data_IF_317300941758
#
_entry.id   IF_317300941758
#
_cell.length_a   1.000
_cell.length_b   1.000
_cell.length_c   1.000
_cell.angle_alpha   90.00
_cell.angle_beta   90.00
_cell.angle_gamma   90.00
#
_symmetry.space_group_name_H-M   'P 1'
#
loop_
_entity.id
_entity.type
_entity.pdbx_description
1 polymer ?
#
# COMPACT_ATOMS: atom_id res chain seq x y z
N UNK A 1 43.13 -13.59 -11.11
CA UNK A 1 42.05 -12.75 -10.67
C UNK A 1 41.49 -12.15 -11.08
N UNK A 2 40.35 -11.34 -10.57
CA UNK A 2 39.16 -11.00 -10.86
C UNK A 2 39.15 -9.37 -11.28
N UNK A 3 38.77 -8.71 -12.27
CA UNK A 3 38.98 -7.45 -12.29
C UNK A 3 37.76 -6.73 -11.73
N UNK A 4 37.80 -5.84 -10.76
CA UNK A 4 36.73 -4.86 -10.13
C UNK A 4 36.82 -3.54 -10.57
N UNK A 5 35.70 -3.06 -11.19
CA UNK A 5 35.32 -1.56 -11.84
C UNK A 5 34.51 -1.36 -11.13
N UNK A 6 34.83 0.07 -10.35
CA UNK A 6 34.10 1.00 -9.86
C UNK A 6 33.48 2.21 -11.05
N UNK A 7 31.89 1.93 -11.08
CA UNK A 7 30.90 3.14 -11.67
C UNK A 7 31.10 4.22 -11.01
N UNK A 8 31.02 5.03 -11.25
CA UNK A 8 30.95 6.53 -10.81
C UNK A 8 29.47 7.03 -10.80
N UNK A 9 28.70 7.47 -9.79
CA UNK A 9 27.77 7.81 -9.65
C UNK A 9 26.93 8.59 -10.51
N UNK A 10 27.73 9.09 -10.93
CA UNK A 10 27.57 10.19 -12.07
C UNK A 10 27.55 9.73 -13.64
N UNK A 11 28.14 8.54 -13.90
CA UNK A 11 28.08 7.87 -14.89
C UNK A 11 26.82 8.03 -15.90
N UNK A 12 27.29 8.29 -17.02
CA UNK A 12 26.25 8.05 -18.42
C UNK A 12 25.77 6.44 -18.57
N UNK A 13 24.16 6.62 -18.81
CA UNK A 13 23.99 4.92 -18.42
C UNK A 13 23.92 4.90 -20.58
N UNK A 14 24.73 4.72 -20.76
CA UNK A 14 25.49 3.83 -21.82
C UNK A 14 26.05 2.71 -22.14
N UNK A 15 26.58 2.11 -23.24
CA UNK A 15 27.93 1.08 -23.52
C UNK A 15 28.82 1.67 -22.99
N UNK A 16 30.02 1.39 -22.62
CA UNK A 16 31.52 2.01 -22.61
C UNK A 16 32.06 0.27 -23.67
N UNK A 17 32.45 0.65 -24.79
CA UNK A 17 33.28 0.17 -25.64
C UNK A 17 35.06 0.01 -25.09
N UNK A 18 35.44 -1.41 -24.56
CA UNK A 18 36.75 -0.78 -23.71
C UNK A 18 37.35 -2.35 -24.55
N UNK A 19 38.80 -2.48 -24.58
CA UNK A 19 39.70 -2.93 -24.88
C UNK A 19 40.99 -3.69 -24.30
N UNK A 20 40.82 -4.75 -23.88
CA UNK A 20 41.67 -5.65 -23.36
C UNK A 20 42.89 -6.09 -23.84
N UNK A 21 43.79 -5.78 -23.44
CA UNK A 21 45.41 -6.01 -24.35
C UNK A 21 46.03 -6.91 -23.53
N UNK A 22 46.19 -7.91 -23.76
CA UNK A 22 46.93 -9.23 -22.95
C UNK A 22 47.92 -9.54 -23.73
N UNK A 23 49.17 -9.32 -23.28
CA UNK A 23 50.89 -9.62 -23.69
C UNK A 23 51.28 -9.93 -22.85
N UNK A 24 51.68 -11.35 -23.13
CA UNK A 24 53.00 -12.40 -22.35
C UNK A 24 54.11 -12.46 -23.38
N UNK A 25 55.55 -12.92 -22.39
CA UNK A 25 56.62 -13.39 -23.21
C UNK A 25 56.36 -14.56 -24.31
N UNK A 26 57.41 -14.45 -25.05
CA UNK A 26 57.22 -15.26 -26.28
C UNK A 26 56.17 -14.87 -27.43
N UNK A 27 55.74 -13.57 -27.51
CA UNK A 27 55.27 -13.07 -28.55
C UNK A 27 53.64 -13.45 -28.55
N UNK A 28 53.04 -13.51 -27.35
CA UNK A 28 51.60 -13.76 -27.28
C UNK A 28 50.99 -12.04 -27.08
N UNK A 29 49.98 -11.62 -28.21
CA UNK A 29 49.77 -10.17 -28.21
C UNK A 29 48.09 -10.55 -28.78
N UNK A 30 47.28 -10.20 -27.81
CA UNK A 30 45.88 -10.54 -28.05
C UNK A 30 44.62 -9.20 -27.23
N UNK A 31 44.29 -8.53 -28.50
CA UNK A 31 43.18 -7.93 -28.03
C UNK A 31 41.72 -8.68 -27.83
N UNK A 32 40.82 -8.21 -26.88
CA UNK A 32 39.55 -8.73 -26.33
C UNK A 32 38.95 -7.09 -26.45
N UNK A 33 37.60 -7.13 -26.62
CA UNK A 33 36.85 -6.14 -27.35
C UNK A 33 36.25 -6.21 -26.53
N UNK A 34 35.22 -5.58 -25.32
CA UNK A 34 34.35 -5.94 -24.22
C UNK A 34 33.46 -4.61 -24.41
N UNK A 35 32.30 -4.92 -24.03
CA UNK A 35 31.40 -3.75 -23.77
C UNK A 35 30.63 -3.47 -22.43
N UNK A 36 31.07 -2.85 -21.47
CA UNK A 36 30.53 -2.22 -20.38
C UNK A 36 29.09 -1.33 -20.70
N UNK A 37 28.14 -1.85 -20.35
CA UNK A 37 27.14 -1.38 -20.18
C UNK A 37 26.86 -0.83 -18.79
N UNK A 38 26.59 0.41 -18.63
CA UNK A 38 26.18 1.02 -17.32
C UNK A 38 24.36 1.41 -17.71
N UNK A 39 23.51 0.66 -16.99
CA UNK A 39 22.22 0.97 -17.27
C UNK A 39 21.49 0.81 -15.69
N UNK A 40 20.69 1.38 -15.59
CA UNK A 40 19.68 1.16 -14.09
C UNK A 40 19.36 0.10 -13.40
N UNK A 41 19.60 -1.10 -13.93
CA UNK A 41 19.03 -2.39 -14.10
C UNK A 41 20.53 -3.05 -12.91
N UNK A 42 20.00 -2.90 -11.67
CA UNK A 42 20.19 -3.62 -10.45
C UNK A 42 20.09 -5.13 -11.16
N UNK A 43 21.26 -6.30 -10.11
CA UNK A 43 21.27 -7.61 -10.33
C UNK A 43 19.72 -8.08 -9.88
N UNK A 44 19.25 -9.14 -10.56
CA UNK A 44 17.94 -9.52 -10.01
C UNK A 44 17.09 -8.52 -10.12
N UNK A 45 16.99 -7.52 -10.81
CA UNK A 45 15.85 -6.40 -11.53
C UNK A 45 15.83 -6.39 -12.92
N UNK A 46 14.56 -6.24 -13.90
CA UNK A 46 13.11 -6.64 -12.88
C UNK A 46 12.57 -7.97 -12.35
N UNK A 47 12.26 -7.93 -11.17
CA UNK A 47 11.68 -9.15 -10.78
C UNK A 47 10.43 -9.53 -11.57
N UNK A 48 10.54 -10.69 -12.38
CA UNK A 48 9.03 -11.11 -13.20
C UNK A 48 8.37 -12.15 -12.12
N UNK A 49 6.78 -11.43 -11.81
CA UNK A 49 6.28 -12.19 -11.33
C UNK A 49 5.34 -12.89 -12.22
N UNK A 50 4.58 -14.11 -11.59
CA UNK A 50 3.55 -14.54 -12.77
C UNK A 50 2.64 -14.04 -12.41
N UNK A 51 1.65 -13.40 -11.60
CA UNK A 51 0.74 -12.45 -11.75
C UNK A 51 1.18 -11.31 -11.66
N UNK A 52 -0.12 -10.59 -12.30
CA UNK A 52 0.18 -8.79 -12.40
C UNK A 52 0.01 -8.10 -11.03
N UNK A 53 0.86 -7.32 -11.08
CA UNK A 53 0.77 -6.37 -10.10
C UNK A 53 0.13 -5.32 -9.95
N UNK A 54 -0.99 -4.73 -8.82
CA UNK A 54 -2.13 -3.70 -8.49
C UNK A 54 -1.36 -2.40 -8.38
N UNK A 55 -1.42 -3.25 -6.81
CA UNK A 55 -1.03 -2.45 -5.60
C UNK A 55 0.45 -1.92 -5.65
N UNK A 56 0.76 -1.04 -5.16
CA UNK A 56 2.06 -0.42 -4.54
C UNK A 56 3.19 -1.14 -3.89
N UNK A 57 4.38 -1.69 -4.61
CA UNK A 57 5.57 -2.17 -3.20
C UNK A 57 5.48 -1.29 -2.00
N UNK A 58 5.77 -1.91 -1.01
CA UNK A 58 6.06 -1.42 -0.03
C UNK A 58 7.60 -2.07 0.71
N UNK A 59 8.12 -0.80 0.82
CA UNK A 59 9.88 -1.14 1.53
C UNK A 59 9.72 -1.28 2.80
N UNK A 60 9.93 -1.92 3.72
CA UNK A 60 10.12 -1.99 5.30
C UNK A 60 11.19 -2.76 5.51
N UNK A 61 12.16 -2.29 6.97
CA UNK A 61 13.49 -2.90 6.97
C UNK A 61 14.30 -3.71 6.40
N UNK A 62 14.34 -2.58 4.63
CA UNK A 62 15.39 -3.26 3.84
C UNK A 62 14.87 -4.44 3.11
N UNK A 63 13.31 -4.76 3.35
CA UNK A 63 12.70 -5.83 2.33
C UNK A 63 11.55 -5.27 1.85
N UNK A 64 11.58 -5.86 0.40
CA UNK A 64 10.41 -5.31 -0.47
C UNK A 64 9.11 -6.27 -0.33
N UNK A 65 7.79 -5.81 0.02
CA UNK A 65 6.60 -6.56 -0.21
C UNK A 65 5.76 -6.00 -1.64
N UNK A 66 5.35 -6.96 -1.91
CA UNK A 66 4.67 -6.78 -3.24
C UNK A 66 3.22 -7.86 -2.78
N UNK A 67 1.98 -7.93 -3.30
CA UNK A 67 1.01 -8.65 -3.34
C UNK A 67 0.70 -8.56 -5.10
N UNK A 68 0.24 -9.80 -5.36
CA UNK A 68 0.26 -10.21 -6.86
C UNK A 68 -1.59 -10.36 -7.19
N UNK A 69 -2.09 -10.47 -8.36
CA UNK A 69 -3.30 -10.79 -8.96
C UNK A 69 -3.60 -12.19 -8.50
N UNK A 70 -2.41 -13.06 -8.37
CA UNK A 70 -2.81 -14.55 -8.12
C UNK A 70 -3.40 -14.51 -6.82
N UNK A 71 -2.90 -13.39 -6.05
CA UNK A 71 -2.82 -13.70 -4.21
C UNK A 71 -2.29 -14.02 -3.18
N UNK A 72 -0.86 -13.89 -4.23
CA UNK A 72 0.58 -14.11 -3.65
C UNK A 72 1.10 -12.45 -2.59
N UNK A 73 1.73 -12.89 -1.92
CA UNK A 73 2.68 -12.05 -0.98
C UNK A 73 3.98 -12.34 -1.04
N UNK A 74 4.33 -11.67 -2.01
CA UNK A 74 5.87 -11.85 -2.62
C UNK A 74 7.13 -11.15 -1.12
N UNK A 75 8.12 -11.29 -0.61
CA UNK A 75 9.05 -10.50 0.30
C UNK A 75 10.19 -10.78 -0.58
N UNK A 76 11.13 -9.72 -1.01
CA UNK A 76 12.10 -9.67 -1.83
C UNK A 76 13.29 -9.02 -0.54
N UNK A 77 14.49 -9.14 -0.90
CA UNK A 77 15.80 -8.58 -0.47
C UNK A 77 15.72 -7.27 -1.41
N UNK A 78 16.80 -6.41 -1.20
CA UNK A 78 17.01 -5.33 -1.79
C UNK A 78 18.31 -5.35 -2.93
N UNK A 79 18.49 -6.80 -2.83
CA UNK A 79 19.39 -7.20 -4.27
C UNK A 79 18.26 -8.22 -4.78
N UNK A 80 16.76 -8.34 -4.81
CA UNK A 80 16.14 -8.76 -5.64
C UNK A 80 16.09 -10.52 -5.31
N UNK A 81 16.75 -11.07 -4.41
CA UNK A 81 16.31 -12.39 -4.08
C UNK A 81 15.13 -12.75 -2.76
N UNK A 82 14.30 -13.67 -3.66
CA UNK A 82 13.07 -14.02 -2.92
C UNK A 82 13.04 -14.41 -1.40
N UNK A 83 12.87 -13.75 -0.73
CA UNK A 83 12.43 -14.76 0.85
C UNK A 83 11.68 -16.11 0.65
N UNK A 84 12.13 -17.32 1.05
CA UNK A 84 11.26 -17.97 1.38
C UNK A 84 11.46 -18.82 2.70
N UNK A 85 11.60 -17.89 3.98
CA UNK A 85 11.87 -18.13 5.17
C UNK A 85 10.28 -17.72 5.91
N UNK A 86 9.76 -18.30 7.06
CA UNK A 86 8.79 -18.46 7.44
C UNK A 86 7.51 -18.43 6.84
N UNK A 87 6.43 -17.74 6.24
CA UNK A 87 4.97 -18.10 5.49
C UNK A 87 5.77 -17.80 3.84
N UNK A 88 6.34 -16.87 3.75
CA UNK A 88 6.85 -16.43 2.11
C UNK A 88 7.17 -17.10 1.24
N UNK A 89 6.64 -17.12 -0.02
CA UNK A 89 5.69 -16.58 -0.37
C UNK A 89 4.45 -16.86 0.13
N UNK A 90 3.19 -16.25 0.54
CA UNK A 90 2.36 -16.11 1.34
C UNK A 90 1.07 -16.42 0.38
N UNK A 91 0.06 -17.68 0.01
CA UNK A 91 -0.83 -17.41 -0.59
C UNK A 91 -2.27 -17.08 -0.10
N UNK A 92 -2.69 -16.23 -0.01
CA UNK A 92 -4.07 -15.29 0.38
C UNK A 92 -5.35 -16.14 -0.27
N UNK A 93 -5.36 -16.59 -1.07
CA UNK A 93 -6.37 -17.65 -1.80
C UNK A 93 -7.28 -17.08 -2.81
N UNK A 94 -7.03 -15.47 -2.66
CA UNK A 94 -7.75 -14.96 -4.08
C UNK A 94 -6.77 -13.50 -4.25
N UNK A 95 -6.99 -12.84 -4.85
CA UNK A 95 -6.47 -11.56 -5.33
C UNK A 95 -6.39 -10.42 -4.65
N UNK A 96 -4.83 -9.82 -4.68
CA UNK A 96 -4.69 -8.74 -3.77
C UNK A 96 -4.66 -7.52 -4.88
N UNK A 97 -5.40 -6.84 -4.59
CA UNK A 97 -5.79 -5.70 -5.64
C UNK A 97 -5.25 -4.09 -5.09
N UNK A 98 -5.42 -3.66 -3.25
CA UNK A 98 -4.78 -3.06 -3.11
C UNK A 98 -2.94 -3.20 -2.81
N UNK A 99 -2.60 -2.24 -1.75
CA UNK A 99 -1.14 -2.40 -1.72
C UNK A 99 -0.69 -2.92 -0.28
N UNK A 100 0.42 -3.24 -0.05
CA UNK A 100 0.69 -3.68 1.21
C UNK A 100 0.96 -2.69 2.23
N UNK A 101 0.29 -2.80 3.31
CA UNK A 101 0.41 -1.63 4.16
C UNK A 101 1.93 -2.02 5.49
N UNK A 102 2.44 -1.66 6.03
CA UNK A 102 3.58 -1.33 7.36
C UNK A 102 3.53 -0.77 8.07
N UNK A 103 3.88 -0.97 9.18
CA UNK A 103 3.76 -0.27 10.42
C UNK A 103 4.23 -1.37 11.73
N UNK A 104 4.40 -1.00 12.81
CA UNK A 104 4.48 -1.50 14.20
C UNK A 104 3.40 -1.13 14.94
N UNK A 105 2.65 -2.58 14.52
CA UNK A 105 0.95 -2.30 14.91
C UNK A 105 0.79 -2.67 16.49
N UNK A 106 1.72 -3.48 16.95
CA UNK A 106 1.96 -4.01 18.66
C UNK A 106 2.66 -3.23 19.19
N UNK A 107 3.74 -2.15 18.51
CA UNK A 107 4.33 -1.25 19.15
C UNK A 107 5.23 -2.24 20.05
N UNK A 108 5.92 -3.08 19.89
CA UNK A 108 7.10 -4.36 19.47
C UNK A 108 8.13 -3.73 19.27
N UNK A 109 8.57 -2.81 18.64
CA UNK A 109 9.83 -2.16 17.77
C UNK A 109 10.30 -2.90 16.58
N UNK A 110 9.32 -3.51 16.26
CA UNK A 110 9.39 -4.44 14.84
C UNK A 110 8.27 -3.44 13.98
N UNK A 111 8.86 -3.88 12.64
CA UNK A 111 7.48 -3.47 11.82
C UNK A 111 7.06 -4.44 10.77
N UNK A 112 5.46 -4.23 11.00
CA UNK A 112 4.39 -5.46 10.73
C UNK A 112 3.95 -5.19 9.14
N UNK A 113 3.88 -6.11 8.58
CA UNK A 113 3.29 -6.44 7.75
C UNK A 113 1.56 -6.44 7.09
N UNK A 114 0.89 -5.66 6.71
CA UNK A 114 -0.57 -5.74 6.49
C UNK A 114 -1.16 -5.66 4.98
N UNK A 115 -1.84 -7.24 4.71
CA UNK A 115 -2.21 -7.56 3.69
C UNK A 115 -3.84 -7.56 3.52
N UNK A 116 -4.79 -7.02 2.41
CA UNK A 116 -6.34 -7.34 2.55
C UNK A 116 -6.04 -8.10 1.16
N UNK A 117 -6.93 -9.00 0.56
CA UNK A 117 -7.23 -9.97 -0.26
C UNK A 117 -8.80 -10.12 -0.60
N UNK A 118 -8.68 -10.14 -1.98
CA UNK A 118 -10.28 -10.24 -2.45
C UNK A 118 -11.00 -11.85 -1.53
N UNK A 119 -10.05 -12.72 -1.16
CA UNK A 119 -10.52 -14.29 -0.54
C UNK A 119 -10.89 -13.83 0.91
N UNK A 120 -11.35 -12.59 0.76
CA UNK A 120 -12.53 -12.08 2.29
C UNK A 120 -11.10 -11.54 3.09
N UNK A 121 -10.06 -11.97 3.62
CA UNK A 121 -9.04 -11.86 4.51
C UNK A 121 -8.19 -11.01 4.59
N UNK A 122 -7.82 -10.33 5.49
CA UNK A 122 -7.31 -8.89 6.54
C UNK A 122 -6.27 -10.08 7.06
N UNK A 123 -5.03 -10.42 7.00
CA UNK A 123 -3.83 -10.65 7.50
C UNK A 123 -2.60 -9.94 7.62
N UNK A 124 -1.70 -10.31 9.04
CA UNK A 124 -1.01 -9.40 9.47
C UNK A 124 0.36 -10.25 9.91
N UNK A 125 1.41 -9.68 9.23
CA UNK A 125 2.41 -10.66 9.76
C UNK A 125 3.75 -10.05 10.35
N UNK A 126 4.26 -10.80 10.83
CA UNK A 126 5.78 -9.69 11.48
C UNK A 126 6.15 -9.97 10.35
N UNK A 127 8.16 -9.35 10.76
CA UNK A 127 9.32 -9.32 9.61
C UNK A 127 9.66 -10.82 9.32
N UNK A 128 9.26 -11.63 10.38
CA UNK A 128 10.16 -13.04 10.43
C UNK A 128 8.98 -14.03 9.11
N UNK A 129 7.87 -13.51 9.05
CA UNK A 129 6.93 -13.95 8.47
C UNK A 129 5.66 -15.34 9.14
N UNK A 130 5.63 -14.66 10.75
CA UNK A 130 4.89 -15.13 11.93
C UNK A 130 3.57 -14.60 11.36
N UNK A 131 2.58 -15.01 11.25
CA UNK A 131 1.30 -14.57 10.97
C UNK A 131 0.86 -14.27 12.52
N UNK A 132 0.51 -12.25 12.64
CA UNK A 132 0.13 -12.18 13.52
C UNK A 132 -1.41 -12.54 13.87
N UNK A 133 -2.12 -12.04 12.85
CA UNK A 133 -3.63 -12.42 13.26
C UNK A 133 -4.03 -12.83 11.29
N UNK A 134 -5.33 -13.54 11.47
CA UNK A 134 -5.86 -13.78 9.97
C UNK A 134 -7.16 -13.24 10.20
N UNK A 135 -7.86 -12.16 9.64
CA UNK A 135 -9.27 -11.71 10.03
C UNK A 135 -10.57 -12.07 8.91
N UNK A 136 -11.45 -12.73 8.70
CA UNK A 136 -12.63 -13.11 7.92
C UNK A 136 -13.47 -11.38 8.26
N UNK A 137 -13.50 -10.98 7.47
CA UNK A 137 -14.11 -9.42 6.77
C UNK A 137 -15.53 -9.87 6.25
N UNK A 138 -15.33 -11.61 5.38
CA UNK A 138 -17.04 -11.68 5.02
C UNK A 138 -17.17 -11.19 3.80
N UNK A 139 -16.38 -10.20 3.36
CA UNK A 139 -17.05 -9.71 2.07
C UNK A 139 -15.11 -9.12 1.58
N UNK A 140 -14.82 -9.19 0.06
CA UNK A 140 -14.00 -8.89 -0.85
C UNK A 140 -12.79 -7.85 -0.39
N UNK A 141 -11.94 -7.76 0.33
CA UNK A 141 -10.96 -6.75 0.43
C UNK A 141 -9.97 -5.93 -0.71
N UNK A 142 -10.64 -4.90 -1.31
CA UNK A 142 -10.08 -4.61 -2.66
C UNK A 142 -9.20 -3.23 -2.11
N UNK A 143 -9.21 -2.51 -1.28
CA UNK A 143 -8.42 -1.15 -0.97
C UNK A 143 -7.45 -1.78 -0.29
N UNK A 144 -6.46 -0.64 -0.25
CA UNK A 144 -5.35 -0.51 0.79
C UNK A 144 -5.44 -0.82 2.43
N UNK A 145 -5.17 -1.85 3.24
CA UNK A 145 -5.32 -1.46 4.73
C UNK A 145 -4.66 0.04 5.05
N UNK A 146 -5.29 0.76 5.95
CA UNK A 146 -4.90 1.97 6.71
C UNK A 146 -4.56 1.63 8.17
N UNK A 147 -3.61 2.11 8.47
CA UNK A 147 -3.20 2.14 10.20
C UNK A 147 -2.99 2.91 10.61
N UNK A 148 -3.74 3.09 11.93
CA UNK A 148 -3.70 4.15 12.60
C UNK A 148 -4.61 4.41 13.98
N UNK A 149 -4.94 4.83 14.78
CA UNK A 149 -5.05 4.82 16.26
C UNK A 149 -6.60 5.01 16.15
N UNK A 150 -7.76 3.82 16.54
CA UNK A 150 -9.06 4.39 16.36
C UNK A 150 -9.34 4.04 17.51
N UNK A 151 -8.86 4.00 18.71
CA UNK A 151 -9.43 3.92 20.11
C UNK A 151 -8.36 4.49 21.10
N UNK A 152 -8.34 3.99 22.53
CA UNK A 152 -7.32 4.38 23.66
C UNK A 152 -6.38 3.79 24.08
N UNK A 153 -6.14 2.67 23.66
CA UNK A 153 -4.86 2.04 23.92
C UNK A 153 -3.62 2.20 22.67
N UNK A 154 -2.86 1.75 23.13
CA UNK A 154 -1.56 2.63 22.13
C UNK A 154 -1.46 1.82 20.93
N UNK A 155 -1.31 0.69 21.01
CA UNK A 155 -0.99 -0.43 19.64
C UNK A 155 -2.44 0.66 18.76
N UNK A 156 -2.24 0.17 17.41
CA UNK A 156 -2.47 0.60 16.15
C UNK A 156 -3.58 -0.42 15.70
N UNK A 157 -4.39 0.33 14.80
CA UNK A 157 -5.34 -0.31 14.44
C UNK A 157 -5.82 0.02 13.03
N UNK A 158 -6.14 -1.45 12.20
CA UNK A 158 -6.16 -1.87 10.94
C UNK A 158 -7.81 -1.38 10.03
N UNK A 159 -7.96 -0.61 9.38
CA UNK A 159 -8.81 -0.22 8.50
C UNK A 159 -8.88 -0.26 7.32
N UNK A 160 -10.10 -1.50 6.53
CA UNK A 160 -10.56 -1.40 5.34
C UNK A 160 -12.14 -1.92 5.02
N UNK A 161 -11.72 -1.69 3.80
CA UNK A 161 -13.89 -1.40 3.34
C UNK A 161 -13.30 -2.68 2.46
N UNK A 162 -14.48 -3.27 2.59
CA UNK A 162 -15.55 -4.01 1.87
C UNK A 162 -16.14 -3.75 0.59
N UNK A 163 -16.25 -4.41 -0.37
CA UNK A 163 -16.65 -4.52 -1.96
C UNK A 163 -17.83 -5.48 -2.26
N UNK A 164 -18.12 -6.32 -1.48
CA UNK A 164 -19.14 -7.13 -1.88
C UNK A 164 -20.16 -7.12 -1.91
N UNK A 165 -20.77 -7.33 -2.68
CA UNK A 165 -22.42 -7.20 -2.05
C UNK A 165 -23.36 -7.75 -0.90
N UNK A 166 -22.82 -8.73 -0.03
CA UNK A 166 -22.86 -9.11 0.99
C UNK A 166 -22.27 -8.16 1.95
N UNK A 167 -20.93 -7.22 1.73
CA UNK A 167 -20.25 -6.84 2.84
C UNK A 167 -20.25 -5.45 2.85
N UNK A 168 -20.48 -4.93 2.32
CA UNK A 168 -20.06 -3.32 2.35
C UNK A 168 -20.08 -2.43 3.15
N UNK A 169 -18.73 -2.85 3.75
CA UNK A 169 -19.06 -2.07 5.18
C UNK A 169 -17.87 -1.52 5.33
N UNK A 170 -17.12 -1.05 6.77
CA UNK A 170 -16.03 -0.81 6.54
C UNK A 170 -15.92 -1.44 8.05
N UNK A 171 -14.39 -1.94 8.24
CA UNK A 171 -14.15 -3.23 9.23
C UNK A 171 -12.83 -2.25 9.56
N UNK A 172 -12.99 -2.13 11.01
CA UNK A 172 -11.22 -1.62 11.50
C UNK A 172 -11.31 -3.29 12.73
N UNK A 173 -9.97 -3.55 12.65
CA UNK A 173 -9.34 -4.45 13.59
C UNK A 173 -8.30 -3.98 14.57
N UNK A 174 -8.12 -4.36 15.71
CA UNK A 174 -6.93 -4.16 16.77
C UNK A 174 -5.75 -4.98 15.75
N UNK A 175 -4.42 -4.53 16.06
CA UNK A 175 -3.03 -5.15 16.50
C UNK A 175 -3.34 -6.44 16.60
N UNK A 176 -4.18 -6.98 17.25
CA UNK A 176 -4.61 -9.16 17.20
C UNK A 176 -5.61 -9.48 16.77
N UNK A 177 -6.28 -8.80 15.77
CA UNK A 177 -7.27 -9.43 14.94
C UNK A 177 -8.96 -9.09 15.52
N UNK A 178 -8.97 -8.54 16.39
CA UNK A 178 -10.11 -8.65 17.39
C UNK A 178 -11.02 -7.42 16.56
N UNK A 179 -12.08 -6.97 16.64
CA UNK A 179 -13.20 -6.49 16.19
C UNK A 179 -13.03 -4.90 16.68
N UNK A 180 -12.35 -3.62 16.97
CA UNK A 180 -12.44 -2.17 17.23
C UNK A 180 -13.70 -2.08 17.54
N UNK A 181 -14.36 -1.82 18.53
CA UNK A 181 -15.75 -1.18 19.06
C UNK A 181 -16.59 -0.41 18.17
N UNK A 182 -17.34 -0.88 18.05
CA UNK A 182 -18.17 0.63 17.06
C UNK A 182 -18.38 -0.14 15.50
N UNK A 183 -17.36 -1.10 15.09
CA UNK A 183 -17.17 -1.55 13.78
C UNK A 183 -17.51 -2.68 13.64
N UNK A 184 -18.10 -3.70 12.41
CA UNK A 184 -17.88 -3.32 11.28
C UNK A 184 -19.12 -1.91 11.02
N UNK A 185 -18.82 -0.63 10.43
CA UNK A 185 -20.07 -0.05 10.07
C UNK A 185 -20.56 -0.35 8.43
N UNK A 186 -21.56 -0.43 8.35
CA UNK A 186 -22.85 -0.61 7.40
C UNK A 186 -23.16 0.67 6.65
N UNK A 187 -22.16 0.73 5.26
CA UNK A 187 -22.28 2.05 4.66
C UNK A 187 -23.39 1.49 3.04
N UNK A 188 -23.49 0.37 3.41
CA UNK A 188 -24.28 -0.31 2.58
C UNK A 188 -23.82 -0.16 0.21
N UNK A 189 -22.61 0.36 0.28
CA UNK A 189 -21.99 0.92 -0.98
C UNK A 189 -20.66 0.21 -0.87
N UNK A 190 -20.26 -0.05 -2.06
CA UNK A 190 -19.01 -0.87 -2.52
C UNK A 190 -18.11 0.30 -2.77
N UNK A 191 -16.73 -0.09 -2.31
CA UNK A 191 -15.91 0.24 -2.11
C UNK A 191 -14.60 0.09 -2.34
N UNK A 192 -13.23 0.39 -3.44
CA UNK A 192 -12.83 -0.42 -3.82
C UNK A 192 -11.41 -0.06 -3.89
N UNK A 193 -10.80 1.01 -3.28
CA UNK A 193 -9.99 2.06 -2.74
C UNK A 193 -9.58 1.78 -1.39
N UNK A 194 -8.27 2.62 -0.77
CA UNK A 194 -8.07 2.60 0.59
C UNK A 194 -8.60 3.05 1.15
N UNK A 195 -8.89 4.13 2.26
CA UNK A 195 -9.25 4.76 3.19
C UNK A 195 -8.16 5.99 3.77
N UNK A 196 -8.37 7.33 4.04
CA UNK A 196 -7.66 8.10 4.19
C UNK A 196 -8.28 8.01 6.19
N UNK A 197 -7.31 8.47 6.89
CA UNK A 197 -7.45 8.22 8.14
C UNK A 197 -6.74 9.56 9.08
N UNK A 198 -7.36 10.26 9.30
CA UNK A 198 -7.25 11.52 10.74
C UNK A 198 -8.30 12.17 11.44
N UNK A 199 -7.64 12.51 12.84
CA UNK A 199 -8.45 13.30 14.16
C UNK A 199 -8.99 14.34 13.66
N UNK A 200 -10.43 14.41 12.86
CA UNK A 200 -11.61 15.61 12.56
C UNK A 200 -12.03 15.83 13.35
N UNK A 201 -12.18 15.37 14.97
CA UNK A 201 -12.88 15.96 16.01
C UNK A 201 -11.87 16.16 17.11
N UNK A 202 -10.70 16.30 16.75
CA UNK A 202 -9.44 16.47 17.88
C UNK A 202 -9.98 15.38 19.24
N UNK A 203 -10.26 14.67 19.16
CA UNK A 203 -10.59 13.31 20.07
C UNK A 203 -9.02 12.67 20.70
N UNK A 204 -8.01 13.02 19.49
CA UNK A 204 -6.84 12.19 19.45
C UNK A 204 -6.97 10.56 19.15
N UNK A 205 -7.88 10.33 18.23
CA UNK A 205 -8.48 9.36 17.81
C UNK A 205 -8.47 9.96 15.99
N UNK A 206 -8.17 8.45 15.21
CA UNK A 206 -8.25 8.90 13.83
C UNK A 206 -9.65 8.31 13.55
N UNK A 207 -10.14 9.46 12.66
CA UNK A 207 -11.49 9.35 12.00
C UNK A 207 -11.50 9.12 10.41
N UNK A 208 -12.38 8.44 9.75
CA UNK A 208 -12.30 7.35 8.67
C UNK A 208 -12.72 7.71 7.63
N UNK A 209 -12.12 8.45 6.24
CA UNK A 209 -12.49 8.76 5.00
C UNK A 209 -12.62 8.22 4.02
N UNK A 210 -13.56 7.58 3.33
CA UNK A 210 -13.89 6.59 1.96
C UNK A 210 -14.61 7.26 1.04
N UNK A 211 -14.25 7.01 -0.14
CA UNK A 211 -15.02 6.99 -1.13
C UNK A 211 -15.54 5.86 -1.76
N UNK A 212 -16.84 6.09 -2.30
CA UNK A 212 -17.45 4.97 -2.84
C UNK A 212 -18.24 5.07 -4.46
N UNK A 213 -18.46 3.61 -5.13
CA UNK A 213 -19.27 3.03 -5.96
C UNK A 213 -20.68 3.96 -6.39
N UNK A 214 -21.19 4.71 -5.47
CA UNK A 214 -22.83 5.47 -5.41
C UNK A 214 -21.91 6.69 -5.25
N UNK A 215 -21.13 7.30 -5.69
CA UNK A 215 -20.74 8.98 -5.86
C UNK A 215 -20.35 9.51 -4.70
N UNK A 216 -20.34 9.01 -3.48
CA UNK A 216 -20.11 9.62 -2.06
C UNK A 216 -18.89 9.83 -1.49
N UNK A 217 -18.74 10.25 -0.54
CA UNK A 217 -17.83 10.76 0.29
C UNK A 217 -18.32 10.09 1.79
N UNK A 218 -17.85 9.56 2.54
CA UNK A 218 -18.36 9.03 4.08
C UNK A 218 -16.88 10.34 4.57
N UNK A 219 -17.11 10.86 5.90
CA UNK A 219 -16.27 10.81 6.85
C UNK A 219 -17.07 9.74 8.03
N UNK A 220 -16.43 9.11 8.59
CA UNK A 220 -16.76 8.11 9.62
C UNK A 220 -16.28 8.85 11.25
N UNK A 221 -17.02 8.61 12.13
CA UNK A 221 -15.59 8.59 13.13
C UNK A 221 -15.23 7.62 13.99
N UNK A 222 -14.12 7.40 14.99
CA UNK A 222 -13.87 6.34 15.55
C UNK A 222 -14.58 5.71 16.36
N UNK A 223 -15.53 6.04 16.31
CA UNK A 223 -16.74 5.35 16.99
C UNK A 223 -17.98 4.53 16.16
N UNK A 224 -17.42 5.21 14.92
CA UNK A 224 -18.23 4.11 13.84
C UNK A 224 -19.89 5.22 13.99
N UNK A 225 -19.84 6.27 14.03
CA UNK A 225 -20.66 7.22 14.14
C UNK A 225 -20.87 7.93 12.72
N UNK A 226 -21.67 8.64 11.55
CA UNK A 226 -21.40 9.46 10.80
C UNK A 226 -21.38 10.93 10.87
N UNK A 227 -19.90 11.26 10.41
CA UNK A 227 -20.08 12.65 10.76
C UNK A 227 -21.31 13.63 10.05
N UNK A 228 -21.44 14.83 11.04
CA UNK A 228 -22.42 15.67 10.42
C UNK A 228 -22.09 16.16 8.71
N UNK A 229 -23.04 16.20 7.85
CA UNK A 229 -22.75 17.01 6.39
C UNK A 229 -22.05 15.67 5.80
N UNK A 230 -21.98 14.65 6.43
CA UNK A 230 -21.80 13.62 5.38
C UNK A 230 -22.89 12.64 5.00
N UNK A 231 -23.07 11.97 4.05
CA UNK A 231 -21.99 11.81 2.99
C UNK A 231 -21.77 13.32 1.92
N UNK A 232 -21.18 13.54 1.58
CA UNK A 232 -20.58 14.31 0.40
C UNK A 232 -20.94 13.61 -0.69
N UNK A 233 -22.33 14.16 -1.36
CA UNK A 233 -22.57 13.37 -3.26
C UNK A 233 -21.33 14.33 -4.19
N UNK A 234 -20.55 13.54 -4.83
CA UNK A 234 -20.06 13.79 -6.24
C UNK A 234 -21.03 13.25 -7.49
N UNK A 235 -20.81 14.17 -8.88
CA UNK A 235 -21.59 13.72 -9.85
C UNK A 235 -21.13 12.19 -10.09
N UNK A 236 -20.67 11.60 -10.08
CA UNK A 236 -19.86 10.19 -10.39
C UNK A 236 -18.91 9.58 -9.41
N UNK A 237 -18.85 8.23 -9.10
CA UNK A 237 -18.25 7.32 -8.48
C UNK A 237 -17.05 7.93 -8.15
N UNK A 238 -16.44 7.61 -6.92
CA UNK A 238 -15.24 8.05 -6.02
C UNK A 238 -14.46 6.53 -6.28
N UNK A 239 -13.90 6.93 -7.32
CA UNK A 239 -12.48 5.48 -7.00
C UNK A 239 -11.00 5.64 -6.95
N UNK A 240 -10.67 6.94 -6.53
CA UNK A 240 -9.68 7.67 -6.03
C UNK A 240 -9.41 7.77 -4.36
N UNK A 241 -8.64 7.16 -4.04
CA UNK A 241 -8.09 7.09 -2.17
C UNK A 241 -8.25 8.69 -1.99
N UNK A 242 -8.94 8.83 -0.97
CA UNK A 242 -8.65 10.19 -0.44
C UNK A 242 -7.82 10.99 -0.08
N UNK A 243 -7.34 12.04 0.15
CA UNK A 243 -5.89 12.84 0.91
C UNK A 243 -6.71 13.68 2.11
N UNK A 244 -5.74 14.28 2.86
CA UNK A 244 -6.19 14.46 4.48
C UNK A 244 -5.23 15.66 4.49
N UNK A 245 -5.75 16.82 4.00
CA UNK A 245 -4.43 18.11 4.62
C UNK A 245 -5.38 19.42 5.26
N UNK A 246 -4.14 19.66 6.45
CA UNK A 246 -4.60 21.06 7.21
C UNK A 246 -4.34 22.09 6.32
N UNK A 247 -4.79 23.07 6.52
CA UNK A 247 -4.67 23.99 5.45
C UNK A 247 -5.52 25.19 6.62
N UNK A 248 -4.81 26.07 7.08
CA UNK A 248 -5.07 27.17 8.33
C UNK A 248 -5.64 26.91 9.27
N UNK A 249 -4.88 25.44 9.99
CA UNK A 249 -6.18 24.97 10.89
C UNK A 249 -7.48 24.28 10.92
N UNK A 250 -7.58 24.08 9.81
CA UNK A 250 -8.68 23.28 9.02
C UNK A 250 -8.65 22.12 8.48
N UNK A 251 -9.15 21.03 8.59
CA UNK A 251 -8.68 19.95 7.86
C UNK A 251 -9.84 19.78 6.65
N UNK A 252 -8.84 19.33 5.59
CA UNK A 252 -9.61 19.23 4.05
C UNK A 252 -9.63 18.02 3.53
N UNK A 253 -10.57 17.64 2.83
CA UNK A 253 -10.49 16.01 2.04
C UNK A 253 -10.43 16.68 0.78
N UNK A 254 -9.43 15.59 0.28
CA UNK A 254 -9.18 15.88 -1.09
C UNK A 254 -9.58 14.44 -1.80
N UNK A 255 -10.49 14.17 -3.25
CA UNK A 255 -10.42 13.39 -3.81
C UNK A 255 -10.98 13.84 -5.04
N UNK A 256 -10.87 12.40 -6.51
CA UNK A 256 -11.08 12.71 -7.91
C UNK A 256 -12.78 12.18 -7.89
N UNK A 257 -13.49 12.60 -8.33
CA UNK A 257 -14.82 11.62 -8.72
C UNK A 257 -14.44 11.36 -10.85
N UNK A 258 -15.05 10.07 -10.84
CA UNK A 258 -15.12 9.82 -12.52
C UNK A 258 -16.12 10.92 -13.12
N UNK A 259 -16.72 12.11 -12.28
CA UNK A 259 -17.15 13.16 -13.43
C UNK A 259 -16.62 14.17 -13.61
N UNK A 260 -15.15 13.59 -13.54
CA UNK A 260 -14.18 14.67 -14.42
C UNK A 260 -13.67 16.00 -13.59
N UNK A 261 -13.66 15.66 -12.14
CA UNK A 261 -13.48 16.58 -11.19
C UNK A 261 -13.10 16.67 -9.99
N UNK A 262 -12.41 17.06 -9.42
CA UNK A 262 -11.47 16.75 -8.35
C UNK A 262 -11.79 18.02 -6.90
N UNK A 263 -12.22 17.36 -5.80
CA UNK A 263 -12.94 17.74 -5.07
C UNK A 263 -12.04 18.05 -3.53
N UNK A 264 -12.22 19.62 -3.14
CA UNK A 264 -12.06 19.79 -1.90
C UNK A 264 -12.85 19.85 -0.81
N UNK A 265 -13.19 19.08 -0.15
CA UNK A 265 -14.02 19.25 0.75
C UNK A 265 -13.72 19.54 2.62
N UNK A 266 -14.59 20.46 3.16
CA UNK A 266 -14.35 20.85 4.19
C UNK A 266 -14.64 19.67 5.19
N UNK A 267 -14.76 20.03 6.42
CA UNK A 267 -14.61 19.02 7.91
C UNK A 267 -16.38 18.60 8.13
N UNK A 268 -16.86 20.03 7.74
CA UNK A 268 -18.48 19.82 7.81
C UNK A 268 -19.36 19.20 6.98
N UNK A 269 -18.49 18.88 5.66
CA UNK A 269 -18.83 18.43 4.78
C UNK A 269 -19.62 19.31 3.60
N UNK A 270 -19.21 20.81 3.95
CA UNK A 270 -19.49 21.53 2.70
C UNK A 270 -18.13 21.87 2.15
N UNK A 271 -18.68 22.16 0.68
CA UNK A 271 -17.55 22.06 -0.65
C UNK A 271 -16.84 23.42 -0.20
N UNK A 272 -15.35 23.23 -0.42
CA UNK A 272 -14.58 23.97 -0.10
C UNK A 272 -14.21 24.83 -1.47
N UNK A 273 -13.70 23.61 -2.39
CA UNK A 273 -13.39 23.92 -4.21
C UNK A 273 -13.92 23.01 -4.92
N UNK A 274 -14.02 23.29 -6.27
CA UNK A 274 -13.96 22.06 -7.33
C UNK A 274 -13.36 22.26 -8.61
N UNK A 275 -12.66 21.20 -8.59
CA UNK A 275 -11.78 21.64 -10.28
C UNK A 275 -12.62 20.65 -11.27
N UNK A 276 -12.38 21.21 -12.81
CA UNK A 276 -12.46 20.25 -13.93
C UNK A 276 -11.07 19.60 -13.67
N UNK A 277 -11.15 17.77 -14.48
CA UNK A 277 -9.64 17.66 -14.22
C UNK A 277 -9.79 17.06 -15.96
#
# INVERSE_FOLDING_TARGET
TPFTFYVDPEAEIISYPLSLYVTADGGYDRVFDLDLSVSLSQENFPINLSGQVKGTPVVADDWVFVGDYLGIVHKYDMNGNEDSLGVFPYDTGDQIWGSVASSDIDLDGSTDIVVSSKSKHLVAFDMNGDIKFDYDATSWLMGTPAIGQLDSDPELEIVVPGYSSSGKKIYAVNHDGSVVSGFPVDVDERMIVGVALHDFNNNGKDDIVVGTDSDNIYLIYDDGTLAPGFPYTTGDKVQAAPSVYNIDGELVIFVGSLDNNFYAINSDGSLRFMVPT
#
